data_IF_147108771323
#
_entry.id   IF_147108771323
#
_cell.length_a   1.000
_cell.length_b   1.000
_cell.length_c   1.000
_cell.angle_alpha   90.00
_cell.angle_beta   90.00
_cell.angle_gamma   90.00
#
_symmetry.space_group_name_H-M   'P 1'
#
loop_
_entity.id
_entity.type
_entity.pdbx_description
1 polymer ?
#
# COMPACT_ATOMS: atom_id res chain seq x y z
N UNK A 1 12.50 -18.16 1.69
CA UNK A 1 12.45 -16.84 2.24
C UNK A 1 10.87 -16.28 1.51
N UNK A 2 10.33 -15.93 2.63
CA UNK A 2 8.96 -15.31 2.62
C UNK A 2 8.88 -13.45 2.82
N UNK A 3 7.95 -12.73 1.88
CA UNK A 3 7.85 -11.53 2.23
C UNK A 3 6.14 -11.31 2.20
N UNK A 4 5.78 -10.46 3.73
CA UNK A 4 4.41 -10.34 3.25
C UNK A 4 3.82 -9.35 2.84
N UNK A 5 3.01 -9.21 1.71
CA UNK A 5 2.09 -7.93 0.97
C UNK A 5 1.19 -7.44 1.97
N UNK A 6 1.01 -6.05 1.97
CA UNK A 6 0.20 -5.74 2.94
C UNK A 6 -0.46 -4.68 2.20
N UNK A 7 -1.82 -4.24 1.89
CA UNK A 7 -2.61 -3.34 1.51
C UNK A 7 -2.16 -3.58 -0.81
N UNK A 8 -2.21 -2.47 -1.00
CA UNK A 8 -1.80 -2.73 -3.30
C UNK A 8 -1.59 -1.59 -3.27
N UNK A 9 -0.81 -1.66 -4.13
CA UNK A 9 -0.32 -0.42 -5.16
C UNK A 9 -1.23 -0.14 -6.39
N UNK A 10 -2.28 -0.32 -6.17
CA UNK A 10 -3.74 0.41 -6.98
C UNK A 10 -3.56 1.68 -6.44
N UNK A 11 -4.19 2.10 -7.05
CA UNK A 11 -4.79 4.08 -6.43
C UNK A 11 -6.02 4.37 -5.95
N UNK A 12 -6.40 4.82 -4.91
CA UNK A 12 -7.80 4.92 -4.50
C UNK A 12 -8.78 5.62 -5.42
N UNK A 13 -9.81 4.82 -6.12
CA UNK A 13 -10.72 5.59 -7.33
C UNK A 13 -11.34 6.27 -6.69
N UNK A 14 -11.49 6.29 -5.34
CA UNK A 14 -12.67 7.47 -4.57
C UNK A 14 -12.10 8.32 -4.39
N UNK A 15 -10.64 8.72 -4.89
CA UNK A 15 -10.34 10.52 -4.81
C UNK A 15 -11.08 11.01 -5.77
N UNK A 16 -11.41 12.04 -5.52
CA UNK A 16 -11.54 12.98 -6.64
C UNK A 16 -10.87 13.39 -8.41
N UNK A 17 -9.84 12.92 -8.32
CA UNK A 17 -8.63 13.30 -9.02
C UNK A 17 -8.51 11.90 -10.64
N UNK A 18 -9.12 10.69 -9.75
CA UNK A 18 -8.87 9.89 -9.90
C UNK A 18 -10.33 8.82 -11.02
N UNK A 19 -11.22 9.48 -10.88
CA UNK A 19 -12.46 9.76 -12.03
C UNK A 19 -12.47 9.68 -13.19
N UNK A 20 -11.84 9.76 -14.23
CA UNK A 20 -12.68 9.90 -15.53
C UNK A 20 -14.09 9.39 -15.99
N UNK A 21 -15.02 10.05 -15.77
CA UNK A 21 -16.48 9.79 -16.17
C UNK A 21 -16.51 10.17 -17.57
N UNK A 22 -15.81 9.41 -18.27
CA UNK A 22 -16.39 9.61 -19.95
C UNK A 22 -18.21 8.66 -20.07
N UNK A 23 -18.92 9.62 -21.11
CA UNK A 23 -19.99 9.03 -20.83
C UNK A 23 -20.27 7.89 -21.79
N UNK A 24 -21.06 6.94 -21.11
CA UNK A 24 -21.27 5.52 -21.98
C UNK A 24 -21.69 5.23 -23.17
N UNK A 25 -21.71 6.29 -24.19
CA UNK A 25 -22.13 6.16 -25.40
C UNK A 25 -21.91 6.97 -26.73
N UNK A 26 -20.89 7.38 -26.05
CA UNK A 26 -19.85 8.00 -27.33
C UNK A 26 -19.55 6.98 -28.41
N UNK A 27 -19.13 7.33 -29.75
CA UNK A 27 -18.09 6.09 -30.52
C UNK A 27 -17.19 6.31 -30.33
N UNK A 28 -15.94 5.14 -30.32
CA UNK A 28 -14.46 4.96 -30.00
C UNK A 28 -13.73 6.61 -30.01
N UNK A 29 -13.76 6.95 -31.34
CA UNK A 29 -13.14 7.71 -32.03
C UNK A 29 -13.35 9.42 -31.13
N UNK A 30 -14.19 9.48 -30.70
CA UNK A 30 -15.14 10.41 -29.75
C UNK A 30 -14.41 10.59 -28.59
N UNK A 31 -14.31 9.57 -27.69
CA UNK A 31 -13.71 9.11 -26.37
C UNK A 31 -12.49 9.08 -26.50
N UNK A 32 -11.68 8.45 -27.75
CA UNK A 32 -10.37 9.01 -27.57
C UNK A 32 -9.83 10.80 -27.93
N UNK A 33 -10.66 11.28 -28.83
CA UNK A 33 -10.10 12.78 -28.69
C UNK A 33 -10.74 13.41 -27.68
N UNK A 34 -11.65 12.90 -27.00
CA UNK A 34 -11.65 13.61 -25.40
C UNK A 34 -10.78 13.07 -24.46
N UNK A 35 -10.36 12.23 -24.58
CA UNK A 35 -9.14 11.67 -23.74
C UNK A 35 -8.01 12.58 -23.85
N UNK A 36 -7.87 12.87 -25.08
CA UNK A 36 -6.58 13.54 -25.50
C UNK A 36 -6.48 14.49 -25.33
N UNK A 37 -7.99 15.50 -25.00
CA UNK A 37 -8.02 17.14 -24.45
C UNK A 37 -8.03 17.20 -23.19
N UNK A 38 -8.10 16.10 -22.44
CA UNK A 38 -8.08 16.13 -20.98
C UNK A 38 -6.73 16.02 -20.18
N UNK A 39 -5.85 15.12 -21.38
CA UNK A 39 -4.68 14.40 -20.41
C UNK A 39 -3.80 16.12 -21.39
N UNK A 40 -4.48 16.49 -22.36
CA UNK A 40 -3.53 17.81 -22.32
C UNK A 40 -3.76 19.12 -21.78
N UNK A 41 -5.36 19.11 -20.47
CA UNK A 41 -5.71 20.25 -19.90
C UNK A 41 -4.49 20.33 -18.98
N UNK A 42 -4.40 21.76 -18.21
CA UNK A 42 -4.19 22.16 -17.43
C UNK A 42 -4.25 21.75 -15.58
N UNK A 43 -5.84 21.29 -16.53
CA UNK A 43 -6.70 20.83 -15.06
C UNK A 43 -6.02 19.45 -14.81
N UNK A 44 -5.69 18.45 -15.59
CA UNK A 44 -5.18 16.84 -15.59
C UNK A 44 -3.74 17.38 -14.93
N UNK A 45 -2.55 18.28 -15.79
CA UNK A 45 -1.54 18.15 -14.47
C UNK A 45 -1.79 19.07 -13.45
N UNK A 46 -2.53 19.25 -13.07
CA UNK A 46 -3.17 19.98 -11.59
C UNK A 46 -3.34 18.82 -10.38
N UNK A 47 -4.63 18.15 -11.06
CA UNK A 47 -4.76 16.97 -10.91
C UNK A 47 -4.09 15.73 -10.50
N UNK A 48 -3.02 15.35 -11.23
CA UNK A 48 -2.13 15.13 -10.69
C UNK A 48 -0.80 15.15 -10.24
N UNK A 49 -0.62 16.28 -10.28
CA UNK A 49 0.52 16.96 -8.99
C UNK A 49 -0.03 16.74 -7.67
N UNK A 50 -1.91 16.89 -7.25
CA UNK A 50 -2.34 16.54 -6.42
C UNK A 50 -2.43 15.23 -5.74
N UNK A 51 -2.84 14.63 -6.79
CA UNK A 51 -2.39 13.08 -6.71
C UNK A 51 -1.30 12.51 -6.04
N UNK A 52 -0.18 13.29 -6.93
CA UNK A 52 1.33 13.05 -6.39
C UNK A 52 1.42 13.63 -4.94
N UNK A 53 0.96 14.60 -4.79
CA UNK A 53 1.27 15.10 -3.43
C UNK A 53 0.70 14.31 -1.92
N UNK A 54 -0.96 13.97 -2.66
CA UNK A 54 -1.40 13.31 -1.42
C UNK A 54 -0.81 11.53 -1.14
N UNK A 55 -0.51 10.91 -2.33
CA UNK A 55 0.57 9.77 -2.12
C UNK A 55 1.78 10.09 -1.08
N UNK A 56 2.81 11.41 -1.80
CA UNK A 56 3.91 11.62 -0.79
C UNK A 56 3.56 11.63 0.59
N UNK A 57 2.17 12.49 0.78
CA UNK A 57 1.92 12.51 2.23
C UNK A 57 1.88 11.72 3.16
N UNK A 58 1.20 10.46 2.49
CA UNK A 58 0.44 9.05 2.66
C UNK A 58 2.04 8.06 3.17
N UNK A 59 2.69 8.23 2.18
CA UNK A 59 4.17 7.52 2.16
C UNK A 59 4.89 8.04 3.51
N UNK A 60 4.89 9.36 3.81
CA UNK A 60 5.47 9.75 5.02
C UNK A 60 4.87 9.83 6.33
N UNK A 61 3.42 10.07 6.39
CA UNK A 61 2.89 8.75 7.43
C UNK A 61 3.52 7.39 7.67
N UNK A 62 2.87 6.90 6.25
CA UNK A 62 3.35 5.11 6.90
C UNK A 62 4.93 5.10 7.12
N UNK A 63 5.76 5.58 6.45
CA UNK A 63 7.32 5.78 7.26
C UNK A 63 7.29 6.08 8.90
N UNK A 64 6.49 7.19 8.89
CA UNK A 64 6.52 7.91 10.31
C UNK A 64 5.85 5.84 11.40
N UNK A 65 4.32 5.79 10.88
CA UNK A 65 4.35 4.63 11.58
C UNK A 65 4.79 3.62 11.67
N UNK A 66 5.93 3.03 10.66
CA UNK A 66 6.75 1.91 10.77
C UNK A 66 7.86 2.30 11.66
N UNK A 67 8.18 3.87 11.59
CA UNK A 67 9.43 4.13 12.82
C UNK A 67 8.60 3.71 14.29
N UNK A 68 7.47 4.49 14.69
CA UNK A 68 7.06 4.39 15.74
C UNK A 68 6.80 3.06 16.54
N UNK A 69 6.10 2.43 15.63
CA UNK A 69 5.75 1.27 16.24
C UNK A 69 6.37 -0.16 15.59
N UNK A 70 6.86 -0.07 14.61
CA UNK A 70 8.03 -1.58 14.38
C UNK A 70 9.64 -0.55 14.28
N UNK A 71 9.90 0.38 14.31
CA UNK A 71 11.60 0.66 14.60
C UNK A 71 12.16 -0.56 15.02
N UNK A 72 11.77 -1.05 16.22
CA UNK A 72 13.00 -1.80 16.84
C UNK A 72 13.45 -3.59 16.41
N UNK A 73 12.05 -3.55 15.02
CA UNK A 73 11.92 -4.62 14.28
C UNK A 73 12.34 -4.57 13.31
N UNK A 74 12.31 -3.58 12.65
CA UNK A 74 12.56 -3.58 11.08
C UNK A 74 13.12 -1.62 10.61
N UNK A 75 13.16 -1.70 9.46
CA UNK A 75 14.08 -0.46 8.85
C UNK A 75 12.85 -0.47 7.38
N UNK A 76 12.44 0.88 7.42
CA UNK A 76 11.55 1.41 6.28
C UNK A 76 12.41 1.91 5.16
N UNK A 77 12.13 1.40 3.87
CA UNK A 77 13.35 1.85 2.71
C UNK A 77 11.67 2.87 1.69
N UNK A 78 12.24 3.92 1.91
CA UNK A 78 10.99 4.69 0.86
C UNK A 78 11.63 4.81 -0.29
N UNK A 79 10.58 4.48 -1.32
CA UNK A 79 10.70 4.60 -2.47
C UNK A 79 10.86 5.65 -3.41
N UNK A 80 11.90 5.84 -4.61
CA UNK A 80 12.19 6.92 -5.40
C UNK A 80 10.93 7.46 -6.18
N UNK A 81 9.72 6.50 -6.19
CA UNK A 81 8.23 6.35 -6.51
C UNK A 81 7.70 5.36 -6.97
N UNK A 82 6.28 5.03 -7.11
CA UNK A 82 5.13 4.00 -7.15
C UNK A 82 4.61 4.26 -5.99
N UNK A 83 3.23 3.21 -5.74
CA UNK A 83 2.91 2.90 -4.53
C UNK A 83 2.83 1.50 -3.86
N UNK A 84 4.80 1.34 -3.94
CA UNK A 84 4.51 -0.09 -2.72
C UNK A 84 6.20 0.59 -2.44
N UNK A 85 5.66 0.48 -0.72
CA UNK A 85 7.48 0.32 0.00
C UNK A 85 7.84 -0.76 0.38
N UNK A 86 9.29 -0.79 0.64
CA UNK A 86 9.62 -1.76 1.06
C UNK A 86 9.80 -1.60 3.09
N UNK A 87 9.38 -2.95 3.71
CA UNK A 87 10.26 -2.71 5.24
C UNK A 87 11.16 -4.17 5.36
N UNK A 88 11.91 -3.91 5.59
CA UNK A 88 13.38 -4.98 5.72
C UNK A 88 13.02 -4.98 7.29
N UNK A 89 13.15 -5.75 7.65
CA UNK A 89 12.99 -6.71 8.81
C UNK A 89 14.05 -6.93 9.21
N UNK A 90 14.46 -6.77 10.81
CA UNK A 90 16.01 -7.20 11.40
C UNK A 90 16.58 -8.37 11.67
N UNK A 91 15.10 -9.21 11.93
CA UNK A 91 15.23 -10.58 12.40
C UNK A 91 13.94 -11.26 11.49
N UNK A 92 14.08 -12.52 11.07
CA UNK A 92 12.90 -13.03 10.06
C UNK A 92 12.00 -13.93 11.07
N UNK A 93 10.80 -12.84 11.11
CA UNK A 93 9.82 -13.39 11.80
C UNK A 93 8.52 -14.33 11.12
N UNK A 94 7.90 -15.46 12.48
CA UNK A 94 6.65 -15.98 11.78
C UNK A 94 5.59 -15.00 12.44
N UNK A 95 4.41 -14.94 11.31
CA UNK A 95 3.42 -14.40 11.10
C UNK A 95 2.07 -15.02 11.11
N UNK A 96 2.17 -16.47 10.72
CA UNK A 96 0.75 -16.94 10.47
C UNK A 96 -0.58 -17.00 11.35
N UNK A 97 -0.10 -17.21 12.62
CA UNK A 97 -1.16 -16.75 13.90
C UNK A 97 -1.55 -15.18 13.78
N UNK A 98 -1.23 -14.36 12.81
CA UNK A 98 -1.60 -12.78 12.82
C UNK A 98 -2.03 -12.63 11.52
N UNK A 99 -2.10 -13.50 10.47
CA UNK A 99 -3.02 -13.61 9.39
C UNK A 99 -4.23 -13.52 9.55
N UNK A 100 -4.86 -13.93 10.25
CA UNK A 100 -6.59 -13.78 10.09
C UNK A 100 -6.84 -12.77 10.68
N UNK A 101 -5.80 -12.62 11.84
CA UNK A 101 -6.38 -10.62 11.83
C UNK A 101 -6.40 -9.31 11.31
N UNK A 102 -5.10 -9.66 10.41
CA UNK A 102 -4.78 -8.64 9.47
C UNK A 102 -5.89 -8.93 7.82
N UNK A 103 -6.11 -10.32 8.06
CA UNK A 103 -7.31 -10.21 6.96
C UNK A 103 -8.63 -9.25 7.88
N UNK A 104 -9.50 -9.59 8.50
CA UNK A 104 -10.15 -8.94 9.33
C UNK A 104 -10.22 -7.52 9.23
N UNK A 105 -8.83 -6.61 9.55
CA UNK A 105 -8.95 -5.25 9.03
C UNK A 105 -8.37 -5.20 7.58
N UNK A 106 -8.96 -5.74 6.45
CA UNK A 106 -9.05 -5.99 4.69
C UNK A 106 -7.58 -4.95 4.49
N UNK A 107 -6.13 -5.54 5.33
CA UNK A 107 -5.13 -5.01 4.94
C UNK A 107 -4.22 -6.51 4.62
N UNK A 108 -4.71 -7.62 4.81
CA UNK A 108 -4.05 -8.60 4.00
C UNK A 108 -4.95 -9.62 3.23
N UNK A 109 -4.80 -10.15 1.85
CA UNK A 109 -5.23 -10.84 0.96
C UNK A 109 -4.16 -11.74 0.16
N UNK A 110 -4.56 -13.17 0.49
CA UNK A 110 -4.09 -14.22 0.40
C UNK A 110 -3.96 -14.83 -0.86
N UNK A 111 -4.41 -13.97 -1.91
CA UNK A 111 -4.46 -13.66 -3.26
C UNK A 111 -3.32 -12.83 -3.73
N UNK A 112 -3.06 -11.81 -3.27
CA UNK A 112 -1.76 -10.81 -2.96
C UNK A 112 -0.30 -11.57 -2.82
N UNK A 113 -0.61 -12.59 -1.97
CA UNK A 113 0.76 -13.50 -1.59
C UNK A 113 0.77 -14.83 -1.61
N UNK A 114 0.54 -15.06 -2.98
CA UNK A 114 0.58 -16.39 -3.23
C UNK A 114 2.03 -17.24 -3.00
N UNK A 115 3.14 -16.54 -2.73
CA UNK A 115 4.41 -16.87 -2.54
C UNK A 115 4.65 -17.13 -0.76
N UNK A 116 3.58 -17.27 -0.09
CA UNK A 116 3.91 -17.50 1.44
C UNK A 116 3.67 -18.73 1.67
N UNK A 117 4.56 -19.28 1.93
CA UNK A 117 5.10 -20.44 2.90
C UNK A 117 4.64 -20.68 4.67
N UNK A 118 3.52 -21.64 4.93
CA UNK A 118 3.31 -22.06 6.26
C UNK A 118 4.42 -21.56 7.31
N UNK A 119 5.42 -22.52 6.34
CA UNK A 119 6.69 -23.35 7.08
C UNK A 119 7.89 -22.54 7.74
N UNK A 120 7.68 -21.07 6.66
CA UNK A 120 8.82 -20.33 6.76
C UNK A 120 8.53 -19.03 7.18
N UNK A 121 9.91 -18.14 7.78
CA UNK A 121 9.50 -17.30 8.32
C UNK A 121 9.56 -15.81 7.01
N UNK A 122 9.03 -15.01 7.33
CA UNK A 122 9.04 -13.60 6.59
C UNK A 122 10.11 -13.24 7.10
N UNK A 123 10.78 -11.96 5.60
CA UNK A 123 12.03 -11.19 5.77
C UNK A 123 12.18 -9.58 5.80
N UNK A 124 10.60 -9.50 5.39
CA UNK A 124 9.84 -8.43 4.92
C UNK A 124 9.37 -8.42 4.79
N UNK A 125 8.01 -6.47 4.46
CA UNK A 125 6.99 -6.44 3.87
C UNK A 125 6.76 -5.58 3.36
N UNK A 126 6.31 -5.80 2.18
CA UNK A 126 5.87 -5.03 0.79
C UNK A 126 4.58 -4.33 0.89
N UNK A 127 4.46 -3.05 1.35
CA UNK A 127 3.29 -1.78 1.92
C UNK A 127 3.20 -1.30 0.30
N UNK A 128 2.03 -2.09 -0.09
CA UNK A 128 1.25 -1.42 -0.74
C UNK A 128 0.57 -0.01 -0.47
N UNK A 129 0.78 1.31 -0.57
CA UNK A 129 0.13 2.52 -0.07
C UNK A 129 -0.78 3.24 -0.77
N UNK A 130 -0.80 2.59 -1.91
CA UNK A 130 -2.53 2.71 -2.90
C UNK A 130 -3.98 2.90 -1.93
N UNK A 131 -3.81 1.76 -1.23
CA UNK A 131 -5.49 1.40 -0.66
C UNK A 131 -4.49 0.11 0.29
N UNK A 132 -4.77 0.20 1.53
CA UNK A 132 -6.32 0.98 2.16
C UNK A 132 -5.35 2.53 3.19
N UNK A 133 -6.51 2.82 4.02
CA UNK A 133 -6.45 3.84 4.50
C UNK A 133 -4.99 3.94 5.44
N UNK A 134 -4.50 5.23 5.92
CA UNK A 134 -3.19 4.55 7.02
C UNK A 134 -3.52 4.28 8.31
N UNK A 135 -4.66 4.77 8.46
CA UNK A 135 -5.42 4.07 10.18
C UNK A 135 -5.21 2.54 10.07
N UNK A 136 -5.50 1.92 8.92
CA UNK A 136 -5.58 0.12 8.66
C UNK A 136 -3.95 -0.14 8.91
N UNK A 137 -2.96 0.50 8.18
CA UNK A 137 -1.78 0.30 8.25
C UNK A 137 -1.35 0.49 9.99
N UNK A 138 -1.51 1.55 10.63
CA UNK A 138 -1.37 1.50 12.27
C UNK A 138 -2.20 0.71 13.12
N UNK A 139 -3.57 0.03 12.71
CA UNK A 139 -3.87 -0.96 13.31
C UNK A 139 -3.04 -2.16 12.87
N UNK A 140 -2.43 -2.51 11.39
CA UNK A 140 -1.90 -4.11 11.30
C UNK A 140 -0.21 -3.86 11.77
N UNK A 141 0.26 -2.93 12.17
CA UNK A 141 1.34 -2.75 12.38
C UNK A 141 1.39 -2.77 14.49
N UNK A 142 0.37 -2.83 15.28
CA UNK A 142 0.35 -2.50 16.13
C UNK A 142 0.18 -4.41 16.29
N UNK A 143 -0.88 -5.18 15.29
CA UNK A 143 -0.54 -6.63 15.32
C UNK A 143 0.69 -7.25 15.16
N UNK A 144 1.11 -6.72 14.09
CA UNK A 144 2.56 -6.92 14.44
C UNK A 144 3.51 -7.20 15.14
N UNK A 145 3.87 -5.79 15.44
CA UNK A 145 4.33 -5.69 16.86
C UNK A 145 4.13 -6.23 18.30
N UNK A 146 2.61 -6.50 18.36
CA UNK A 146 2.77 -7.71 19.56
C UNK A 146 3.33 -8.94 18.69
N UNK A 147 3.47 -9.68 17.86
CA UNK A 147 3.53 -10.95 17.15
C UNK A 147 4.96 -10.95 17.75
N UNK A 148 5.90 -9.70 16.80
CA UNK A 148 6.97 -10.02 16.86
C UNK A 148 8.04 -9.88 18.34
N UNK A 149 7.19 -9.11 19.48
CA UNK A 149 7.85 -9.39 20.84
C UNK A 149 7.47 -10.66 21.38
N UNK A 150 6.36 -11.72 21.19
CA UNK A 150 6.47 -12.70 21.69
C UNK A 150 7.49 -13.53 20.96
N UNK A 151 7.91 -13.75 20.15
CA UNK A 151 8.90 -14.09 19.35
C UNK A 151 10.65 -14.00 20.36
N UNK A 152 10.95 -13.22 20.67
CA UNK A 152 12.05 -13.13 21.03
C UNK A 152 12.44 -13.49 22.67
N UNK A 153 11.71 -14.72 23.00
CA UNK A 153 11.62 -15.90 24.12
C UNK A 153 11.72 -17.05 23.43
#
# INVERSE_FOLDING_TARGET
MNFLILGTEIPDNRLPYTSFQGPASAKEDQNISKIIKVLQSDSYSHDLEKLRLHYKEKLGQLQTLCRLILGKYAVFNSPDGGLGAWIKLNQDQNIYEVLPLLAEIEIYNVNDNPQLNPKLPIIGIRAGFGTPDITIYEKAFHILAKKFKTNQH
#
